data_IF_328600093181
#
_entry.id   IF_328600093181
#
_cell.length_a   1.000
_cell.length_b   1.000
_cell.length_c   1.000
_cell.angle_alpha   90.00
_cell.angle_beta   90.00
_cell.angle_gamma   90.00
#
_symmetry.space_group_name_H-M   'P 1'
#
loop_
_entity.id
_entity.type
_entity.pdbx_description
1 polymer ?
#
# COMPACT_ATOMS: atom_id res chain seq x y z
N UNK A 1 4.11 14.46 -0.08
CA UNK A 1 4.87 12.91 -0.34
C UNK A 1 4.07 12.01 0.60
N UNK A 2 3.57 11.42 0.70
CA UNK A 2 2.86 10.66 1.66
C UNK A 2 3.72 9.35 1.81
N UNK A 3 3.79 8.81 3.15
CA UNK A 3 4.50 7.53 3.50
C UNK A 3 4.09 7.06 4.60
N UNK A 4 3.89 5.81 4.30
CA UNK A 4 3.51 4.49 5.30
C UNK A 4 4.16 4.38 6.37
N UNK A 5 6.09 4.39 6.20
CA UNK A 5 6.55 4.22 7.32
C UNK A 5 6.42 4.44 8.88
N UNK A 6 5.81 6.17 8.88
CA UNK A 6 5.59 6.48 10.45
C UNK A 6 4.12 5.68 10.70
N UNK A 7 2.62 5.23 10.25
CA UNK A 7 1.84 4.86 10.84
C UNK A 7 1.95 3.39 10.63
N UNK A 8 3.07 2.89 9.70
CA UNK A 8 3.42 1.57 10.24
C UNK A 8 4.07 1.11 11.70
N UNK A 9 5.12 2.35 12.06
CA UNK A 9 6.05 2.35 13.43
C UNK A 9 4.83 2.43 14.41
N UNK A 10 4.29 3.66 14.65
CA UNK A 10 3.15 3.64 15.06
C UNK A 10 2.51 2.31 15.45
N UNK A 11 1.83 1.87 14.71
CA UNK A 11 0.82 0.32 14.73
C UNK A 11 1.60 -0.60 15.26
N UNK A 12 3.27 -1.06 15.05
CA UNK A 12 3.79 -2.03 15.61
C UNK A 12 4.10 -1.94 16.90
N UNK A 13 4.99 -0.43 17.34
CA UNK A 13 4.77 -0.11 18.54
C UNK A 13 3.47 -0.25 19.78
N UNK A 14 2.50 0.18 18.88
CA UNK A 14 1.14 -0.22 19.78
C UNK A 14 0.72 -1.81 19.57
N UNK A 15 1.59 -2.96 18.92
CA UNK A 15 0.91 -4.35 18.66
C UNK A 15 -0.29 -4.56 17.94
N UNK A 16 -0.57 -3.88 16.91
CA UNK A 16 -1.87 -3.71 16.27
C UNK A 16 -1.61 -4.78 15.13
N UNK A 17 -2.19 -5.62 14.87
CA UNK A 17 -1.91 -6.64 13.96
C UNK A 17 -2.06 -6.22 12.54
N UNK A 18 -1.18 -6.38 11.48
CA UNK A 18 -1.48 -5.96 10.49
C UNK A 18 -2.32 -7.41 9.48
N UNK A 19 -3.45 -6.71 8.92
CA UNK A 19 -4.44 -8.43 8.29
C UNK A 19 -3.23 -8.73 7.13
N UNK A 20 -2.74 -7.71 6.32
CA UNK A 20 -1.68 -8.04 5.42
C UNK A 20 -0.40 -7.09 5.63
N UNK A 21 0.65 -8.02 5.25
CA UNK A 21 2.17 -6.95 5.45
C UNK A 21 1.85 -5.87 4.37
N UNK A 22 3.06 -5.27 4.55
CA UNK A 22 3.05 -3.72 3.82
C UNK A 22 3.75 -4.58 2.08
N UNK A 23 3.12 -4.64 1.21
CA UNK A 23 3.79 -5.03 -0.28
C UNK A 23 3.72 -4.02 -1.49
N UNK A 24 4.42 -3.82 -2.35
CA UNK A 24 4.31 -3.28 -3.31
C UNK A 24 3.37 -4.06 -4.47
N UNK A 25 2.55 -3.26 -5.10
CA UNK A 25 1.53 -3.51 -6.37
C UNK A 25 1.70 -2.74 -7.37
N UNK A 26 2.01 -3.33 -8.75
CA UNK A 26 1.79 -2.46 -9.84
C UNK A 26 0.49 -2.96 -10.51
N UNK A 27 -0.81 -2.48 -10.57
CA UNK A 27 -1.96 -2.52 -11.49
C UNK A 27 -1.65 -1.88 -12.92
N UNK A 28 -2.30 -2.88 -14.00
CA UNK A 28 -3.01 -1.81 -14.86
C UNK A 28 -3.83 -1.08 -15.15
N UNK A 29 -3.72 -0.25 -15.80
CA UNK A 29 -5.07 0.51 -15.89
C UNK A 29 -5.19 1.06 -16.98
N UNK A 30 -5.85 0.70 -18.21
CA UNK A 30 -5.79 0.35 -19.62
C UNK A 30 -4.56 0.07 -20.08
N UNK A 31 -3.61 1.32 -20.88
CA UNK A 31 -2.31 1.27 -21.60
C UNK A 31 -1.19 1.67 -20.21
N UNK A 32 -1.61 2.08 -19.35
CA UNK A 32 -0.60 2.33 -18.37
C UNK A 32 -0.60 1.61 -17.09
N UNK A 33 0.01 1.58 -15.99
CA UNK A 33 0.60 1.05 -14.92
C UNK A 33 0.79 1.91 -13.75
N UNK A 34 -0.02 1.46 -12.41
CA UNK A 34 -0.07 2.46 -11.42
C UNK A 34 0.61 1.86 -10.02
N UNK A 35 1.42 2.21 -9.53
CA UNK A 35 2.27 1.82 -8.15
C UNK A 35 1.74 2.10 -6.83
N UNK A 36 1.20 1.08 -6.60
CA UNK A 36 0.89 1.56 -5.05
C UNK A 36 1.70 0.20 -3.94
N UNK A 37 2.66 1.10 -3.06
CA UNK A 37 2.68 0.33 -1.50
C UNK A 37 1.20 0.25 -1.06
N UNK A 38 0.84 -1.06 -0.16
CA UNK A 38 -0.44 -0.61 0.76
C UNK A 38 -0.03 -1.90 1.71
N UNK A 39 -0.70 -1.80 2.70
CA UNK A 39 -1.16 -2.78 3.99
C UNK A 39 -2.56 -2.70 4.00
N UNK A 40 -2.86 -3.74 5.11
CA UNK A 40 -4.13 -3.77 5.37
C UNK A 40 -4.36 -4.23 7.22
N UNK A 41 -4.88 -3.40 7.74
CA UNK A 41 -5.64 -3.58 8.93
C UNK A 41 -7.31 -3.89 9.20
N UNK A 42 -7.17 -5.04 10.26
CA UNK A 42 -8.80 -4.46 11.16
C UNK A 42 -9.08 -3.26 11.78
N UNK A 43 -10.11 -3.08 12.23
CA UNK A 43 -10.41 -1.69 13.06
C UNK A 43 -11.45 -2.96 14.18
N UNK A 44 -11.65 -2.51 15.55
CA UNK A 44 -12.52 -3.10 16.64
C UNK A 44 -13.71 -3.79 16.36
N UNK A 45 -14.39 -2.84 14.80
CA UNK A 45 -15.50 -3.24 14.84
C UNK A 45 -15.30 -4.44 13.44
N UNK A 46 -14.42 -4.62 13.18
CA UNK A 46 -14.62 -5.90 12.06
C UNK A 46 -14.45 -4.91 10.71
N UNK A 47 -14.01 -3.69 10.46
CA UNK A 47 -13.60 -2.95 9.00
C UNK A 47 -12.61 -3.34 8.38
N UNK A 48 -11.81 -3.66 7.27
CA UNK A 48 -10.48 -3.89 7.01
C UNK A 48 -10.41 -2.32 6.24
N UNK A 49 -9.42 -1.59 7.06
CA UNK A 49 -9.13 -0.23 6.42
C UNK A 49 -7.78 -0.70 5.43
N UNK A 50 -7.49 -0.31 4.58
CA UNK A 50 -6.49 0.02 3.58
C UNK A 50 -5.73 0.97 3.44
N UNK A 51 -4.80 0.93 3.97
CA UNK A 51 -3.68 2.00 3.59
C UNK A 51 -2.64 1.97 2.34
N UNK A 52 -2.22 3.08 1.88
CA UNK A 52 -1.89 3.12 0.38
C UNK A 52 -1.29 4.78 0.30
N UNK A 53 0.32 4.38 -0.40
CA UNK A 53 1.15 5.31 -1.03
C UNK A 53 1.47 5.13 -2.34
N UNK A 54 0.83 6.15 -3.06
CA UNK A 54 1.18 5.62 -4.86
C UNK A 54 2.63 6.15 -5.26
N UNK A 55 3.27 5.22 -6.13
CA UNK A 55 4.62 5.57 -5.80
C UNK A 55 4.54 5.69 -7.33
N UNK A 56 3.68 6.45 -8.25
CA UNK A 56 3.48 7.06 -9.54
C UNK A 56 3.01 6.27 -10.82
N UNK A 57 2.63 6.69 -11.59
CA UNK A 57 1.75 5.94 -12.99
C UNK A 57 2.94 5.97 -13.87
N UNK A 58 2.94 5.02 -15.42
CA UNK A 58 3.82 5.36 -16.05
C UNK A 58 3.10 3.92 -17.51
N UNK A 59 3.52 4.41 -18.89
CA UNK A 59 3.22 3.29 -19.78
C UNK A 59 3.23 1.95 -18.97
N UNK A 60 2.65 0.88 -19.29
CA UNK A 60 2.67 -0.64 -19.34
C UNK A 60 4.09 -0.69 -19.50
N UNK A 61 4.81 -1.99 -19.11
CA UNK A 61 5.97 -2.28 -19.02
C UNK A 61 7.51 -1.18 -19.22
N UNK A 62 7.14 0.21 -18.65
CA UNK A 62 8.04 0.83 -18.44
C UNK A 62 9.12 0.65 -17.46
N UNK A 63 9.30 -0.63 -16.95
CA UNK A 63 10.24 -0.68 -15.58
C UNK A 63 11.06 -2.04 -16.17
N UNK A 64 10.82 -2.37 -17.70
CA UNK A 64 11.96 -3.86 -18.23
C UNK A 64 12.56 -2.84 -19.39
N UNK A 65 12.86 -1.45 -19.54
CA UNK A 65 13.28 -1.59 -20.52
C UNK A 65 14.91 -0.36 -19.85
#
# INVERSE_FOLDING_TARGET
>A
MADLDPILAELRAHGVPLFMEPETRWYRIDEEEAGVRQFLVTDPDGYLLRFQQPLGRGPLGSRDA
#
